data_IF_114540739738
#
_entry.id   IF_114540739738
#
_cell.length_a   1.000
_cell.length_b   1.000
_cell.length_c   1.000
_cell.angle_alpha   90.00
_cell.angle_beta   90.00
_cell.angle_gamma   90.00
#
_symmetry.space_group_name_H-M   'P 1'
#
loop_
_entity.id
_entity.type
_entity.pdbx_description
1 polymer ?
#
# COMPACT_ATOMS: atom_id res chain seq x y z
N UNK A 1 16.73 17.08 1.16
CA UNK A 1 16.05 16.29 0.36
C UNK A 1 16.47 17.99 -0.82
N UNK A 2 17.60 18.59 -1.22
CA UNK A 2 17.05 19.79 -2.29
C UNK A 2 17.58 18.87 -3.97
N UNK A 3 16.65 19.80 -4.51
CA UNK A 3 16.82 19.50 -5.99
C UNK A 3 15.49 18.61 -6.82
N UNK A 4 14.70 18.02 -5.92
CA UNK A 4 13.34 17.65 -6.71
C UNK A 4 11.94 18.11 -6.43
N UNK A 5 11.95 18.71 -7.29
CA UNK A 5 10.36 18.97 -7.19
C UNK A 5 9.72 18.33 -6.82
N UNK A 6 8.73 17.73 -6.28
CA UNK A 6 8.31 16.37 -5.77
C UNK A 6 6.65 17.10 -5.42
N UNK A 7 6.43 18.51 -5.56
CA UNK A 7 4.66 18.79 -4.94
C UNK A 7 4.13 18.30 -5.22
N UNK A 8 2.89 17.64 -4.66
CA UNK A 8 1.74 16.88 -4.96
C UNK A 8 2.40 15.56 -6.25
N UNK A 9 3.54 14.79 -6.10
CA UNK A 9 3.64 13.69 -6.44
C UNK A 9 3.76 12.58 -5.61
N UNK A 10 3.55 11.28 -6.29
CA UNK A 10 3.53 9.98 -5.24
C UNK A 10 4.35 9.46 -5.15
N UNK A 11 5.36 9.52 -3.48
CA UNK A 11 6.28 8.66 -2.96
C UNK A 11 5.81 7.49 -2.90
N UNK A 12 6.43 6.22 -4.00
CA UNK A 12 6.47 5.19 -3.40
C UNK A 12 8.09 4.76 -2.76
N UNK A 13 8.14 4.19 -1.71
CA UNK A 13 9.18 3.18 -1.53
C UNK A 13 9.12 2.06 -0.85
N UNK A 14 10.19 1.36 -1.05
CA UNK A 14 10.59 -0.08 -0.51
C UNK A 14 10.43 -0.02 0.99
N UNK A 15 10.82 -1.32 1.67
CA UNK A 15 10.30 -1.10 3.48
C UNK A 15 11.42 -0.85 4.34
N UNK A 16 12.75 -0.85 3.73
CA UNK A 16 13.71 0.12 4.00
C UNK A 16 13.76 1.58 4.41
N UNK A 17 12.76 2.27 3.29
CA UNK A 17 12.27 3.59 3.23
C UNK A 17 10.95 3.69 3.91
N UNK A 18 10.35 2.45 4.60
CA UNK A 18 9.30 2.63 5.39
C UNK A 18 9.34 2.84 6.88
N UNK A 19 9.63 4.54 6.71
CA UNK A 19 9.79 5.37 7.79
C UNK A 19 8.73 6.20 8.53
N UNK A 20 8.78 6.64 9.84
CA UNK A 20 7.74 8.02 10.38
C UNK A 20 8.18 9.01 9.64
N UNK A 21 9.24 9.04 10.08
CA UNK A 21 10.07 10.69 9.98
C UNK A 21 10.23 11.06 7.80
N UNK A 22 10.07 9.74 7.36
CA UNK A 22 10.44 9.33 5.86
C UNK A 22 9.10 10.37 5.57
N UNK A 23 7.99 9.61 5.53
CA UNK A 23 6.67 10.07 5.54
C UNK A 23 6.16 11.53 5.99
N UNK A 24 7.01 11.86 7.40
CA UNK A 24 6.80 13.37 7.47
C UNK A 24 7.28 14.45 6.40
N UNK A 25 8.68 13.92 6.15
CA UNK A 25 9.31 15.00 5.36
C UNK A 25 8.64 14.63 4.05
N UNK A 26 8.18 14.00 2.86
CA UNK A 26 7.55 13.75 1.67
C UNK A 26 6.50 14.72 2.50
N UNK A 27 5.90 14.50 2.97
CA UNK A 27 4.36 15.73 3.06
C UNK A 27 4.88 17.37 3.55
N UNK A 28 6.01 17.54 4.35
CA UNK A 28 6.62 18.56 4.45
C UNK A 28 7.00 19.10 3.01
N UNK A 29 7.56 18.36 2.16
CA UNK A 29 7.60 19.12 0.62
C UNK A 29 6.76 19.10 0.11
N UNK A 30 5.23 18.66 0.30
CA UNK A 30 4.10 18.74 -0.52
C UNK A 30 4.18 17.52 -0.97
N UNK A 31 5.00 16.28 -1.17
CA UNK A 31 4.72 14.87 -2.03
C UNK A 31 3.53 14.54 -1.01
N UNK A 32 2.83 13.41 -1.72
CA UNK A 32 2.33 12.26 -0.97
C UNK A 32 3.04 11.04 -1.12
N UNK A 33 2.76 10.21 -0.15
CA UNK A 33 3.23 8.91 0.20
C UNK A 33 2.77 7.25 -0.25
N UNK A 34 3.63 6.19 -0.92
CA UNK A 34 2.52 4.89 -1.01
C UNK A 34 3.85 3.88 0.07
N UNK A 35 4.25 3.52 1.00
CA UNK A 35 5.01 3.15 1.71
C UNK A 35 4.84 1.66 1.60
N UNK A 36 6.08 0.82 1.37
CA UNK A 36 5.56 -0.29 1.95
C UNK A 36 6.00 -1.19 2.89
N UNK A 37 5.09 -1.73 4.06
CA UNK A 37 5.04 -1.76 5.35
C UNK A 37 5.45 -3.47 4.94
N UNK A 38 6.82 -4.15 5.37
CA UNK A 38 7.20 -5.74 5.60
C UNK A 38 7.12 -6.06 7.50
N UNK A 39 8.32 -6.88 7.69
CA UNK A 39 8.66 -7.52 8.62
C UNK A 39 9.29 -6.38 9.69
N UNK A 40 10.18 -5.60 8.94
CA UNK A 40 10.81 -4.81 9.85
C UNK A 40 9.79 -3.53 11.03
N UNK A 41 8.11 -3.85 10.62
CA UNK A 41 7.76 -3.03 11.00
C UNK A 41 6.12 -3.85 11.84
N UNK A 42 6.63 -4.74 12.77
CA UNK A 42 6.38 -6.05 12.73
C UNK A 42 4.32 -5.69 13.23
N UNK A 43 4.41 -4.64 14.12
CA UNK A 43 3.26 -3.91 15.03
C UNK A 43 2.39 -3.08 14.14
N UNK A 44 2.95 -2.83 13.20
CA UNK A 44 1.91 -1.99 12.17
C UNK A 44 1.80 -2.58 11.17
N UNK A 45 2.61 -3.66 10.73
CA UNK A 45 2.02 -5.21 9.99
C UNK A 45 0.57 -5.79 10.67
N UNK A 46 0.58 -5.89 12.05
CA UNK A 46 -0.38 -6.63 12.52
C UNK A 46 -1.46 -5.54 12.38
N UNK A 47 -1.65 -4.41 12.91
CA UNK A 47 -2.49 -3.52 12.65
C UNK A 47 -3.53 -3.37 11.52
N UNK A 48 -2.96 -3.29 10.57
CA UNK A 48 -3.01 -2.95 9.22
C UNK A 48 -3.94 -4.43 8.69
N UNK A 49 -3.50 -5.89 9.40
CA UNK A 49 -4.23 -7.49 9.13
C UNK A 49 -5.36 -6.87 10.01
N UNK A 50 -5.45 -6.78 11.12
CA UNK A 50 -6.45 -6.95 12.44
C UNK A 50 -7.77 -5.77 11.19
N UNK A 51 -7.30 -4.87 10.47
CA UNK A 51 -8.29 -3.79 10.73
C UNK A 51 -9.06 -4.09 9.15
N UNK A 52 -8.61 -4.99 8.29
CA UNK A 52 -9.30 -5.49 7.12
C UNK A 52 -10.74 -6.48 7.38
N UNK A 53 -11.80 -5.98 7.36
CA UNK A 53 -13.25 -6.76 7.68
C UNK A 53 -12.66 -8.11 7.03
N UNK A 54 -13.49 -9.49 8.07
CA UNK A 54 -13.11 -10.43 7.61
C UNK A 54 -13.97 -10.80 6.11
N UNK A 55 -15.23 -10.04 6.32
CA UNK A 55 -16.10 -10.53 5.07
C UNK A 55 -16.13 -9.61 3.66
N UNK A 56 -15.15 -8.89 3.83
CA UNK A 56 -14.87 -7.81 2.55
C UNK A 56 -15.62 -6.78 2.88
N UNK A 57 -16.78 -6.46 3.32
CA UNK A 57 -17.85 -5.22 3.38
C UNK A 57 -17.00 -4.40 4.10
N UNK A 58 -17.20 -3.12 3.95
CA UNK A 58 -16.03 -1.68 4.30
C UNK A 58 -14.48 -1.80 4.00
N UNK A 59 -14.26 -2.41 2.60
CA UNK A 59 -13.51 -1.95 2.11
C UNK A 59 -13.60 -2.28 0.55
N UNK A 60 -12.69 -1.39 -0.21
CA UNK A 60 -12.75 -1.48 -1.73
C UNK A 60 -12.06 -3.28 -2.40
N UNK A 61 -12.41 -3.90 -3.03
CA UNK A 61 -11.69 -4.68 -3.44
C UNK A 61 -11.49 -4.41 -5.07
N UNK A 62 -10.54 -4.70 -5.74
CA UNK A 62 -9.97 -4.96 -6.94
C UNK A 62 -9.39 -5.98 -7.26
N UNK A 63 -9.87 -7.02 -8.04
CA UNK A 63 -9.09 -8.38 -8.60
C UNK A 63 -8.96 -8.20 -10.29
N UNK A 64 -7.92 -8.52 -10.93
CA UNK A 64 -7.56 -8.89 -12.28
C UNK A 64 -6.96 -9.89 -12.58
N UNK A 65 -7.30 -10.95 -13.64
CA UNK A 65 -6.74 -12.07 -13.87
C UNK A 65 -6.26 -11.90 -14.98
N UNK A 66 -4.90 -12.45 -15.64
CA UNK A 66 -4.24 -12.31 -17.14
C UNK A 66 -4.08 -13.45 -17.49
N UNK A 67 -3.95 -14.44 -18.16
CA UNK A 67 -3.62 -15.60 -19.05
C UNK A 67 -2.55 -15.64 -19.89
N UNK A 68 -1.13 -15.35 -20.07
CA UNK A 68 0.13 -15.26 -20.74
C UNK A 68 1.20 -16.53 -20.18
N UNK A 69 1.78 -16.46 -21.56
CA UNK A 69 2.30 -17.32 -21.88
C UNK A 69 2.56 -18.74 -21.11
N UNK A 70 0.91 -19.90 -20.67
CA UNK A 70 1.02 -20.66 -20.08
C UNK A 70 0.67 -20.65 -18.43
N UNK A 71 0.98 -19.17 -18.07
CA UNK A 71 0.80 -19.07 -16.63
C UNK A 71 -0.57 -18.09 -16.31
N UNK A 72 -1.14 -18.09 -15.12
CA UNK A 72 -2.11 -17.63 -14.64
C UNK A 72 -1.65 -16.59 -13.71
N UNK A 73 -2.43 -15.27 -14.36
CA UNK A 73 -1.37 -14.12 -13.32
C UNK A 73 -2.98 -13.93 -12.16
N UNK A 74 -2.91 -13.60 -10.96
CA UNK A 74 -4.31 -13.12 -10.63
C UNK A 74 -3.65 -12.49 -9.51
N UNK A 75 -4.41 -11.04 -9.50
CA UNK A 75 -3.72 -9.98 -8.91
C UNK A 75 -5.12 -9.19 -7.64
N UNK A 76 -4.73 -9.04 -6.64
CA UNK A 76 -5.67 -8.59 -6.03
C UNK A 76 -5.73 -7.66 -4.98
N UNK A 77 -6.33 -6.51 -4.29
CA UNK A 77 -5.99 -5.54 -3.81
C UNK A 77 -7.36 -4.98 -2.99
N UNK A 78 -6.89 -5.07 -1.56
CA UNK A 78 -8.17 -4.57 -0.75
C UNK A 78 -7.21 -2.87 -0.34
N UNK A 79 -8.30 -2.35 -0.39
CA UNK A 79 -8.26 -0.85 0.35
C UNK A 79 -9.14 -0.53 1.06
N UNK A 80 -8.50 -0.32 2.75
CA UNK A 80 -9.44 0.38 3.43
C UNK A 80 -9.12 1.75 4.04
N UNK A 81 -10.21 2.91 3.59
CA UNK A 81 -10.16 4.34 4.24
C UNK A 81 -9.90 4.16 5.58
N UNK A 82 -9.34 4.70 6.21
CA UNK A 82 -9.12 5.20 7.79
C UNK A 82 -9.83 6.11 8.25
N UNK A 83 -11.04 5.82 8.78
CA UNK A 83 -11.75 7.08 9.65
C UNK A 83 -11.31 7.61 10.20
N UNK A 84 -11.71 8.56 11.31
CA UNK A 84 -10.75 9.48 12.18
C UNK A 84 -10.81 8.46 14.05
N UNK A 85 -12.42 7.81 13.85
CA UNK A 85 -12.61 6.97 14.66
C UNK A 85 -11.22 5.69 14.98
N UNK A 86 -10.67 5.01 13.77
CA UNK A 86 -10.46 4.31 13.33
C UNK A 86 -8.76 4.58 13.62
N UNK A 87 -8.76 6.09 13.79
CA UNK A 87 -7.31 6.61 13.78
C UNK A 87 -6.96 6.89 15.56
N UNK A 88 -7.99 6.94 15.80
CA UNK A 88 -8.28 7.46 17.67
C UNK A 88 -7.91 5.94 17.86
N UNK A 89 -8.66 5.49 18.06
CA UNK A 89 -8.36 3.87 18.22
C UNK A 89 -7.33 3.29 17.99
N UNK A 90 -6.63 3.66 16.84
CA UNK A 90 -5.13 2.82 16.87
C UNK A 90 -4.37 2.79 17.72
N UNK A 91 -3.07 2.33 17.45
CA UNK A 91 -1.98 1.72 18.41
C UNK A 91 -0.93 1.72 17.69
N UNK A 92 -1.21 2.24 15.89
CA UNK A 92 -0.01 2.88 15.64
C UNK A 92 -0.29 3.72 13.96
N UNK A 93 -1.41 3.75 13.34
CA UNK A 93 -2.03 4.60 12.64
C UNK A 93 -1.61 5.81 12.72
N UNK A 94 -2.02 6.76 14.37
CA UNK A 94 -1.92 7.84 14.76
C UNK A 94 -0.57 8.11 14.84
N UNK A 95 0.68 7.83 14.75
CA UNK A 95 1.89 7.96 14.43
C UNK A 95 2.59 7.85 12.86
N UNK A 96 1.42 7.71 11.98
CA UNK A 96 2.14 7.92 10.74
C UNK A 96 1.24 9.29 10.19
N UNK A 97 1.72 10.26 10.26
CA UNK A 97 1.51 11.78 9.47
C UNK A 97 0.21 11.28 8.12
N UNK A 98 -0.81 12.24 7.87
CA UNK A 98 -1.46 12.26 6.98
C UNK A 98 -1.74 10.84 6.34
N UNK A 99 -1.86 9.79 7.33
CA UNK A 99 -2.12 8.58 7.00
C UNK A 99 -3.36 8.22 6.58
N UNK A 100 -3.99 7.97 5.34
CA UNK A 100 -5.69 7.89 5.06
C UNK A 100 -6.12 6.70 4.61
N UNK A 101 -4.97 5.88 4.42
CA UNK A 101 -5.39 4.54 3.80
C UNK A 101 -4.33 3.08 4.21
N UNK A 102 -4.58 2.19 5.14
CA UNK A 102 -4.18 0.82 4.36
C UNK A 102 -4.65 -0.33 3.38
N UNK A 103 -3.46 -0.87 2.91
CA UNK A 103 -3.86 -1.43 1.73
C UNK A 103 -3.14 -2.90 2.10
N UNK A 104 -3.95 -4.10 1.46
CA UNK A 104 -2.94 -5.31 1.27
C UNK A 104 -3.46 -5.66 -0.05
N UNK A 105 -2.40 -6.49 -0.60
CA UNK A 105 -2.16 -6.66 -2.03
C UNK A 105 -1.44 -8.05 -2.06
N UNK A 106 -2.03 -9.15 -3.15
CA UNK A 106 -2.01 -9.98 -3.38
C UNK A 106 -1.40 -10.67 -5.17
N UNK A 107 -0.75 -10.85 -5.30
CA UNK A 107 -0.32 -11.13 -6.67
C UNK A 107 0.31 -12.79 -6.40
N UNK A 108 -0.60 -13.66 -7.18
CA UNK A 108 -0.12 -14.98 -7.22
C UNK A 108 0.16 -15.20 -9.17
N UNK A 109 0.74 -16.25 -9.38
CA UNK A 109 1.31 -16.75 -10.42
C UNK A 109 1.41 -17.98 -10.26
N UNK A 110 0.47 -18.68 -11.75
CA UNK A 110 0.73 -20.53 -11.49
C UNK A 110 0.95 -20.64 -13.09
N UNK A 111 1.51 -21.70 -13.14
CA UNK A 111 2.18 -23.15 -14.28
C UNK A 111 2.45 -24.31 -13.96
N UNK A 112 1.27 -25.31 -14.27
CA UNK A 112 1.52 -26.49 -13.82
C UNK A 112 1.68 -26.91 -12.61
N UNK A 113 0.32 -26.45 -11.60
CA UNK A 113 0.64 -26.41 -10.47
C UNK A 113 1.62 -26.18 -9.64
N UNK A 114 2.56 -24.94 -9.91
CA UNK A 114 3.69 -24.66 -9.53
C UNK A 114 3.33 -22.84 -9.24
N UNK A 115 3.60 -22.50 -8.31
CA UNK A 115 3.20 -20.86 -7.98
C UNK A 115 4.07 -20.13 -7.31
N UNK A 116 3.87 -18.80 -7.33
CA UNK A 116 4.70 -17.71 -6.41
C UNK A 116 3.75 -16.82 -5.97
N UNK A 117 3.31 -16.74 -4.54
CA UNK A 117 2.35 -15.43 -4.22
C UNK A 117 3.43 -14.71 -3.54
N UNK A 118 3.01 -13.30 -3.33
CA UNK A 118 3.37 -12.49 -2.69
C UNK A 118 2.34 -11.66 -2.30
N UNK A 119 2.49 -10.84 -1.39
CA UNK A 119 1.45 -10.84 -0.37
C UNK A 119 2.60 -9.19 -0.01
N UNK A 120 1.81 -8.10 -0.31
CA UNK A 120 2.10 -6.39 0.50
C UNK A 120 0.81 -5.75 0.72
N UNK A 121 1.79 -4.99 2.04
CA UNK A 121 1.24 -4.37 3.14
C UNK A 121 1.02 -2.73 2.91
N UNK A 122 0.99 -1.91 1.67
CA UNK A 122 0.96 -0.42 1.72
C UNK A 122 0.27 0.41 2.83
N UNK A 123 1.15 1.41 3.28
CA UNK A 123 0.09 2.45 3.42
C UNK A 123 0.42 3.73 2.99
N UNK A 124 -0.41 4.41 3.06
CA UNK A 124 -0.66 5.64 2.09
C UNK A 124 -1.16 7.24 3.09
N UNK A 125 -0.65 8.45 2.07
CA UNK A 125 -1.60 9.52 2.64
C UNK A 125 -2.80 10.08 1.59
N UNK A 126 -2.83 9.52 0.71
CA UNK A 126 -4.03 10.02 -0.26
C UNK A 126 -4.85 8.48 -0.83
N UNK A 127 -5.88 8.84 -0.81
CA UNK A 127 -7.30 8.17 -1.32
C UNK A 127 -7.06 7.57 -2.98
N UNK A 128 -7.23 7.21 -3.55
CA UNK A 128 -6.66 6.77 -4.72
C UNK A 128 -7.87 5.61 -5.10
N UNK A 129 -8.58 5.46 -7.02
CA UNK A 129 -8.81 4.59 -7.49
C UNK A 129 -8.25 3.95 -7.98
N UNK A 130 -8.18 2.91 -7.95
CA UNK A 130 -7.35 1.19 -8.23
C UNK A 130 -8.00 0.97 -9.62
N UNK A 131 -7.18 1.62 -10.54
CA UNK A 131 -7.59 1.26 -11.80
C UNK A 131 -6.83 -0.08 -12.73
N UNK A 132 -5.39 -0.28 -11.97
CA UNK A 132 -4.62 -1.79 -12.07
C UNK A 132 -3.75 -1.86 -11.30
N UNK A 133 -3.22 -3.01 -10.61
CA UNK A 133 -2.67 -3.37 -10.04
C UNK A 133 -1.29 -3.93 -10.96
N UNK A 134 -0.35 -3.31 -10.55
CA UNK A 134 1.08 -3.83 -11.12
C UNK A 134 1.67 -4.77 -9.61
N UNK A 135 2.89 -5.48 -10.60
CA UNK A 135 3.77 -6.11 -9.50
C UNK A 135 5.21 -5.70 -9.21
N UNK A 136 5.06 -4.39 -9.83
CA UNK A 136 6.63 -3.70 -9.78
C UNK A 136 6.09 -2.48 -8.53
N UNK A 137 7.31 -2.13 -7.99
CA UNK A 137 7.37 -1.24 -7.29
C UNK A 137 7.73 0.52 -8.05
N UNK A 138 6.89 1.18 -8.21
CA UNK A 138 7.24 2.47 -9.12
C UNK A 138 7.26 3.37 -8.59
N UNK A 139 8.02 4.48 -8.03
CA UNK A 139 8.02 5.96 -8.21
C UNK A 139 7.15 6.38 -9.22
N UNK A 140 5.97 6.57 -8.60
CA UNK A 140 5.24 7.57 -10.03
C UNK A 140 5.80 9.09 -9.33
N UNK A 141 6.61 9.69 -10.44
CA UNK A 141 6.94 10.94 -10.75
C UNK A 141 5.88 11.59 -11.82
N UNK A 142 4.79 12.16 -10.85
CA UNK A 142 4.11 13.27 -11.53
C UNK A 142 4.40 13.92 -12.62
N UNK A 143 3.78 14.06 -13.89
CA UNK A 143 4.15 15.40 -14.58
C UNK A 143 3.20 16.31 -14.34
#
# INVERSE_FOLDING_TARGET
MDELDVTNALITLDALGCQRQVADQILQVGGNYLLQVKSNQPTLLQEIEDSFPKTGKGCTLHKEEDLGHGRIETRQMKSLVLTPEMQEDSYTFKDWAGLRASTSSLASATKNARGRRLVRFPITSVLYRIVSVSSEPYVITGK
#
